data_IF_933637390366
#
_entry.id   IF_933637390366
#
_cell.length_a   1.000
_cell.length_b   1.000
_cell.length_c   1.000
_cell.angle_alpha   90.00
_cell.angle_beta   90.00
_cell.angle_gamma   90.00
#
_symmetry.space_group_name_H-M   'P 1'
#
loop_
_entity.id
_entity.type
_entity.pdbx_description
1 polymer ?
#
# COMPACT_ATOMS: atom_id res chain seq x y z
N UNK A 1 -55.01 42.96 -40.92
CA UNK A 1 -54.00 44.32 -40.98
C UNK A 1 -52.68 44.32 -40.81
N UNK A 2 -51.38 44.51 -40.94
CA UNK A 2 -50.02 44.55 -41.15
C UNK A 2 -49.21 44.32 -39.85
N UNK A 3 -48.85 43.10 -40.09
CA UNK A 3 -47.31 42.55 -39.11
C UNK A 3 -46.72 43.58 -39.92
N UNK A 4 -45.90 44.37 -39.15
CA UNK A 4 -44.67 44.89 -39.62
C UNK A 4 -43.32 44.02 -39.25
N UNK A 5 -42.85 44.00 -40.47
CA UNK A 5 -41.24 42.86 -40.29
C UNK A 5 -40.12 44.49 -40.15
N UNK A 6 -39.23 44.15 -39.07
CA UNK A 6 -38.17 44.94 -39.07
C UNK A 6 -37.11 44.04 -39.05
N UNK A 7 -36.66 44.02 -40.33
CA UNK A 7 -34.73 43.59 -40.43
C UNK A 7 -34.18 44.72 -39.85
N UNK A 8 -32.91 44.28 -39.16
CA UNK A 8 -31.54 44.84 -39.50
C UNK A 8 -30.73 44.40 -38.43
N UNK A 9 -29.99 43.06 -38.51
CA UNK A 9 -28.20 43.01 -38.66
C UNK A 9 -27.96 43.89 -37.80
N UNK A 10 -26.76 42.73 -36.99
CA UNK A 10 -25.31 42.49 -37.03
C UNK A 10 -25.05 41.82 -36.68
N UNK A 11 -23.92 41.02 -37.78
CA UNK A 11 -23.11 39.76 -37.06
C UNK A 11 -21.96 40.16 -36.83
N UNK A 12 -21.29 40.30 -35.80
CA UNK A 12 -19.58 40.22 -35.08
C UNK A 12 -19.34 38.94 -34.68
N UNK A 13 -18.69 37.93 -35.59
CA UNK A 13 -17.80 36.94 -35.82
C UNK A 13 -16.69 37.29 -35.04
N UNK A 14 -16.07 37.08 -33.77
CA UNK A 14 -14.57 36.95 -33.34
C UNK A 14 -13.96 35.58 -32.90
N UNK A 15 -13.78 34.99 -34.01
CA UNK A 15 -12.50 34.48 -34.57
C UNK A 15 -11.69 35.24 -34.04
N UNK A 16 -11.04 34.60 -32.84
CA UNK A 16 -9.60 34.88 -31.97
C UNK A 16 -9.06 34.02 -32.57
N UNK A 17 -7.93 33.35 -33.19
CA UNK A 17 -7.05 32.65 -33.20
C UNK A 17 -6.13 32.50 -32.19
N UNK A 18 -5.26 31.91 -31.90
CA UNK A 18 -3.90 31.82 -31.09
C UNK A 18 -3.40 30.55 -31.83
N UNK A 19 -2.67 30.45 -32.53
CA UNK A 19 -1.25 29.72 -32.82
C UNK A 19 -0.94 28.38 -32.82
N UNK A 20 -1.07 28.04 -33.31
CA UNK A 20 -0.16 26.43 -33.79
C UNK A 20 1.21 27.18 -34.03
N UNK A 21 1.79 26.60 -33.36
CA UNK A 21 3.55 26.59 -33.75
C UNK A 21 3.70 25.37 -34.64
N UNK A 22 3.65 25.12 -35.64
CA UNK A 22 4.59 24.35 -36.33
C UNK A 22 5.81 24.28 -36.74
N UNK A 23 6.13 22.74 -36.95
CA UNK A 23 7.79 22.54 -38.29
C UNK A 23 8.11 21.73 -36.87
N UNK A 24 8.39 20.04 -37.23
CA UNK A 24 8.21 19.50 -38.67
C UNK A 24 9.34 18.27 -38.44
N UNK A 25 9.03 17.14 -38.71
CA UNK A 25 9.68 16.06 -40.05
C UNK A 25 9.03 14.91 -39.43
N UNK A 26 8.54 14.43 -40.32
CA UNK A 26 8.45 13.36 -41.62
C UNK A 26 9.29 11.64 -40.83
N UNK A 27 8.34 10.99 -40.98
CA UNK A 27 8.22 9.70 -41.19
C UNK A 27 8.74 8.53 -39.69
N UNK A 28 8.78 7.51 -39.61
CA UNK A 28 8.13 6.30 -40.46
C UNK A 28 7.62 5.34 -39.60
N UNK A 29 6.39 4.42 -39.93
CA UNK A 29 6.22 3.64 -39.23
C UNK A 29 7.12 1.87 -38.87
N UNK A 30 7.63 2.01 -38.27
CA UNK A 30 8.50 0.60 -37.92
C UNK A 30 8.07 -0.07 -36.66
N UNK A 31 8.35 -1.09 -36.57
CA UNK A 31 7.56 -2.37 -35.30
C UNK A 31 9.19 -2.74 -35.41
N UNK A 32 9.42 -2.38 -34.40
CA UNK A 32 10.70 -2.80 -33.83
C UNK A 32 10.79 -2.60 -32.07
N UNK A 33 10.91 -4.16 -31.28
CA UNK A 33 11.32 -4.13 -30.01
C UNK A 33 11.52 -5.80 -29.69
N UNK A 34 12.10 -6.22 -31.19
CA UNK A 34 12.83 -7.55 -30.70
C UNK A 34 14.15 -7.27 -30.61
N UNK A 35 14.70 -6.09 -30.64
CA UNK A 35 15.97 -5.71 -30.17
C UNK A 35 16.13 -5.84 -28.69
N UNK A 36 15.22 -5.14 -28.05
CA UNK A 36 14.93 -5.38 -26.38
C UNK A 36 15.70 -6.11 -25.35
N UNK A 37 15.71 -7.56 -26.61
CA UNK A 37 16.03 -8.98 -25.45
C UNK A 37 17.50 -8.85 -25.68
N UNK A 38 18.20 -8.79 -26.56
CA UNK A 38 19.57 -8.95 -26.56
C UNK A 38 20.47 -7.96 -25.47
N UNK A 39 19.96 -6.73 -25.45
CA UNK A 39 21.05 -5.69 -24.60
C UNK A 39 21.26 -6.07 -23.40
N UNK A 40 20.25 -6.89 -22.96
CA UNK A 40 20.11 -7.87 -20.92
C UNK A 40 21.45 -8.44 -21.01
N UNK A 41 21.80 -9.31 -22.19
CA UNK A 41 22.74 -10.37 -21.81
C UNK A 41 24.25 -9.74 -21.69
N UNK A 42 24.70 -8.31 -21.79
CA UNK A 42 26.02 -8.33 -21.98
C UNK A 42 26.90 -7.82 -20.73
N UNK A 43 25.57 -6.63 -20.01
CA UNK A 43 26.42 -5.95 -18.39
C UNK A 43 26.20 -7.02 -17.21
N UNK A 44 27.10 -8.43 -17.15
CA UNK A 44 27.60 -9.02 -16.30
C UNK A 44 28.68 -8.03 -16.22
N UNK A 45 29.34 -7.71 -14.70
CA UNK A 45 30.10 -6.76 -13.51
C UNK A 45 30.41 -5.69 -14.27
N UNK A 46 29.65 -4.38 -13.79
CA UNK A 46 30.68 -3.74 -12.34
C UNK A 46 29.01 -3.15 -11.97
N UNK A 47 28.43 -3.99 -10.72
CA UNK A 47 27.61 -2.75 -10.17
C UNK A 47 28.80 -2.04 -9.09
N UNK A 48 29.04 -1.09 -9.47
CA UNK A 48 29.60 0.32 -8.16
C UNK A 48 28.40 -0.44 -7.10
N UNK A 49 28.71 -0.24 -5.79
CA UNK A 49 28.44 -0.64 -4.58
C UNK A 49 27.98 1.12 -4.28
N UNK A 50 27.07 1.70 -5.01
CA UNK A 50 26.14 3.05 -4.65
C UNK A 50 25.91 2.33 -3.32
N UNK A 51 26.47 3.40 -2.32
CA UNK A 51 25.97 3.04 -1.06
C UNK A 51 24.39 3.39 -0.89
N UNK A 52 23.20 2.39 -0.77
CA UNK A 52 21.88 2.74 -0.65
C UNK A 52 22.10 3.08 1.00
N UNK A 53 21.17 3.86 0.65
CA UNK A 53 20.91 4.60 1.87
C UNK A 53 19.96 3.99 2.78
N UNK A 54 20.64 3.51 3.80
CA UNK A 54 20.53 2.00 4.85
C UNK A 54 18.96 2.58 5.41
N UNK A 55 18.21 3.72 5.10
CA UNK A 55 17.15 4.70 5.98
C UNK A 55 15.95 3.17 5.50
N UNK A 56 15.69 2.83 4.27
CA UNK A 56 15.08 2.38 3.60
C UNK A 56 15.18 0.94 3.30
N UNK A 57 14.92 -0.09 3.80
CA UNK A 57 15.38 -1.55 2.99
C UNK A 57 13.76 -2.37 3.22
N UNK A 58 14.01 -2.32 1.34
CA UNK A 58 12.41 -3.71 0.97
C UNK A 58 13.11 -5.03 1.31
N UNK A 59 12.14 -5.79 1.91
CA UNK A 59 12.08 -7.29 2.50
C UNK A 59 11.23 -7.67 1.23
N UNK A 60 11.60 -8.31 0.39
CA UNK A 60 10.67 -8.96 -0.97
C UNK A 60 10.63 -10.32 0.12
N UNK A 61 9.69 -10.45 0.77
CA UNK A 61 10.14 -12.14 1.58
C UNK A 61 8.08 -12.19 1.08
N UNK A 62 8.43 -13.21 -0.15
CA UNK A 62 7.04 -13.71 -0.86
C UNK A 62 6.34 -15.03 0.44
N UNK A 63 7.19 -15.78 1.51
CA UNK A 63 6.91 -16.44 2.07
C UNK A 63 6.24 -15.83 3.44
N UNK A 64 6.70 -14.68 3.85
CA UNK A 64 5.88 -14.26 4.79
C UNK A 64 5.35 -13.17 4.72
N UNK A 65 5.34 -12.01 3.60
CA UNK A 65 4.02 -11.21 3.41
C UNK A 65 3.99 -11.15 1.80
N UNK A 66 3.24 -10.29 0.73
CA UNK A 66 3.22 -9.82 -0.22
C UNK A 66 4.35 -8.81 -0.15
N UNK A 67 3.88 -7.59 0.67
CA UNK A 67 5.13 -6.81 0.91
C UNK A 67 5.61 -6.36 2.20
N UNK A 68 6.82 -6.23 2.30
CA UNK A 68 7.56 -6.39 3.80
C UNK A 68 8.41 -4.80 3.66
N UNK A 69 8.41 -3.84 4.44
CA UNK A 69 9.31 -2.56 4.55
C UNK A 69 9.83 -2.16 5.77
N UNK A 70 11.25 -2.49 5.67
CA UNK A 70 11.63 -2.06 7.12
C UNK A 70 12.30 -0.65 6.70
N UNK A 71 12.45 0.07 7.89
CA UNK A 71 12.35 1.51 8.25
C UNK A 71 13.32 1.42 9.43
N UNK A 72 14.89 1.88 9.25
CA UNK A 72 15.79 1.44 10.05
C UNK A 72 15.61 2.44 10.74
N UNK A 73 15.49 4.18 10.67
CA UNK A 73 15.13 4.69 11.51
C UNK A 73 14.91 4.91 12.31
N UNK A 74 13.46 3.99 12.40
CA UNK A 74 11.97 3.80 13.09
C UNK A 74 11.79 2.73 13.66
N UNK A 75 12.43 2.00 13.28
CA UNK A 75 12.59 0.30 13.64
C UNK A 75 11.39 -0.16 13.78
N UNK A 76 10.92 0.16 12.15
CA UNK A 76 9.65 -0.10 11.94
C UNK A 76 9.44 -0.25 10.26
N UNK A 77 8.37 -1.59 10.59
CA UNK A 77 8.11 -2.83 9.62
C UNK A 77 6.49 -2.26 9.02
N UNK A 78 6.64 -2.18 7.94
CA UNK A 78 5.48 -1.97 7.00
C UNK A 78 5.07 -3.56 6.67
N UNK A 79 4.04 -4.15 6.29
CA UNK A 79 3.52 -5.43 6.02
C UNK A 79 2.00 -4.69 5.17
N UNK A 80 2.17 -5.76 3.89
CA UNK A 80 1.18 -5.96 3.54
C UNK A 80 0.58 -7.45 3.01
N UNK A 81 -0.25 -8.36 2.89
CA UNK A 81 -0.66 -9.38 2.74
C UNK A 81 0.52 -10.18 3.88
N UNK A 82 -0.13 -10.21 4.84
CA UNK A 82 0.78 -10.94 6.34
C UNK A 82 0.32 -12.47 6.15
N UNK A 83 0.69 -13.38 5.36
CA UNK A 83 0.39 -14.92 5.03
C UNK A 83 0.91 -15.84 6.46
N UNK A 84 1.92 -15.50 7.54
CA UNK A 84 2.02 -16.38 8.77
C UNK A 84 0.97 -16.55 9.94
N UNK A 85 -0.29 -15.49 9.53
CA UNK A 85 -1.00 -15.62 10.84
C UNK A 85 -2.53 -15.16 9.82
N UNK A 86 -3.10 -16.66 10.32
CA UNK A 86 -4.07 -16.77 9.10
C UNK A 86 -5.47 -15.90 9.79
N UNK A 87 -5.23 -15.40 10.93
CA UNK A 87 -6.44 -14.33 11.27
C UNK A 87 -7.06 -13.02 10.49
N UNK A 88 -6.12 -12.85 10.23
CA UNK A 88 -5.58 -11.93 9.82
C UNK A 88 -5.93 -11.64 7.64
N UNK A 89 -6.68 -13.12 7.60
CA UNK A 89 -6.74 -13.45 6.14
C UNK A 89 -5.93 -12.74 5.05
N UNK A 90 -6.21 -13.08 4.10
CA UNK A 90 -5.60 -12.91 2.63
C UNK A 90 -5.18 -11.46 2.33
N UNK A 91 -5.88 -10.52 2.85
CA UNK A 91 -5.64 -9.37 2.99
C UNK A 91 -5.85 -8.43 3.78
N UNK A 92 -4.57 -8.22 4.29
CA UNK A 92 -4.34 -7.47 5.45
C UNK A 92 -3.35 -6.66 5.41
N UNK A 93 -3.26 -4.95 6.14
CA UNK A 93 -1.98 -4.13 5.75
C UNK A 93 -1.50 -3.12 7.02
N UNK A 94 -0.89 -3.26 7.40
CA UNK A 94 -0.24 -2.84 8.88
C UNK A 94 0.70 -2.09 8.98
N UNK A 95 1.10 -2.61 9.78
CA UNK A 95 2.88 -2.15 10.14
C UNK A 95 3.22 -2.43 11.95
N UNK A 96 4.48 -2.62 12.09
CA UNK A 96 4.99 -3.07 13.60
C UNK A 96 6.07 -2.17 13.76
N UNK A 97 6.61 -1.80 14.92
CA UNK A 97 7.43 -0.91 15.42
C UNK A 97 7.99 -1.62 16.86
N UNK A 98 9.29 -1.28 16.70
CA UNK A 98 9.94 -1.53 18.14
C UNK A 98 10.39 -0.27 18.53
N UNK A 99 10.49 -0.01 20.09
CA UNK A 99 10.94 0.92 20.25
C UNK A 99 12.54 1.30 20.19
N UNK A 100 13.34 1.93 20.43
CA UNK A 100 14.21 2.29 20.16
C UNK A 100 15.24 1.44 21.60
N UNK A 101 14.88 1.29 22.55
CA UNK A 101 15.18 0.20 23.78
C UNK A 101 15.23 -1.28 23.75
N UNK A 102 14.46 -1.90 22.19
CA UNK A 102 13.99 -2.65 21.68
C UNK A 102 13.45 -3.45 23.15
N UNK A 103 12.63 -2.81 23.90
CA UNK A 103 11.46 -3.50 24.89
C UNK A 103 10.39 -3.45 24.58
N UNK A 104 10.04 -2.65 23.77
CA UNK A 104 8.39 -2.41 23.44
C UNK A 104 7.77 -2.40 21.92
N UNK A 105 7.29 -3.73 21.69
CA UNK A 105 6.46 -3.97 20.37
C UNK A 105 5.40 -3.47 20.20
N UNK A 106 5.17 -3.06 19.42
CA UNK A 106 3.63 -2.28 18.92
C UNK A 106 2.95 -2.99 17.23
N UNK A 107 2.28 -3.40 17.31
CA UNK A 107 1.23 -4.19 16.04
C UNK A 107 0.16 -3.48 15.78
N UNK A 108 -0.13 -2.85 14.93
CA UNK A 108 -1.18 -2.27 13.98
C UNK A 108 -1.59 -3.09 12.63
N UNK A 109 -2.86 -3.86 12.76
CA UNK A 109 -3.09 -4.16 11.11
C UNK A 109 -4.48 -4.55 11.36
N UNK A 110 -5.23 -4.02 9.53
CA UNK A 110 -6.37 -3.69 9.36
C UNK A 110 -6.22 -5.00 8.20
N UNK A 111 -7.41 -5.92 8.44
CA UNK A 111 -7.95 -6.77 7.39
C UNK A 111 -8.88 -6.14 6.41
N UNK A 112 -9.16 -5.99 5.33
CA UNK A 112 -9.54 -5.67 4.50
C UNK A 112 -10.86 -6.50 3.77
N UNK A 113 -12.05 -5.77 2.61
CA UNK A 113 -13.09 -6.95 2.39
C UNK A 113 -12.41 -7.54 1.16
N UNK A 114 -11.52 -7.31 0.50
CA UNK A 114 -10.43 -7.87 -0.63
C UNK A 114 -9.52 -7.47 -1.18
N UNK A 115 -8.65 -7.70 -2.26
CA UNK A 115 -7.27 -7.27 -2.34
C UNK A 115 -7.33 -6.61 -4.10
N UNK A 116 -8.67 -6.00 -4.44
CA UNK A 116 -8.53 -4.89 -5.29
C UNK A 116 -9.22 -3.57 -5.00
N UNK A 117 -9.36 -3.09 -6.04
CA UNK A 117 -10.13 -1.36 -6.37
C UNK A 117 -11.80 -1.94 -5.56
N UNK A 118 -11.54 -0.95 -4.85
CA UNK A 118 -13.15 -1.04 -4.06
C UNK A 118 -13.34 -1.70 -2.53
N UNK A 119 -11.99 -2.67 -2.54
CA UNK A 119 -11.98 -3.14 -1.17
C UNK A 119 -12.10 -1.71 -0.03
N UNK A 120 -13.15 -2.35 1.10
CA UNK A 120 -12.80 -1.75 2.58
C UNK A 120 -12.33 -2.08 3.31
N UNK A 121 -11.88 -1.01 4.70
CA UNK A 121 -10.91 -1.04 6.13
C UNK A 121 -11.96 -2.17 6.39
N UNK A 122 -12.26 -3.10 7.31
CA UNK A 122 -12.43 -4.40 7.91
C UNK A 122 -12.38 -4.10 9.31
N UNK A 123 -11.82 -5.06 10.04
CA UNK A 123 -11.69 -5.03 11.71
C UNK A 123 -9.96 -4.64 11.91
N UNK A 124 -9.64 -4.08 12.86
CA UNK A 124 -8.28 -3.86 13.10
C UNK A 124 -7.96 -3.94 14.35
N UNK A 125 -7.03 -4.50 14.24
CA UNK A 125 -6.03 -5.04 15.37
C UNK A 125 -5.19 -4.78 15.65
N UNK A 126 -5.01 -4.03 17.11
CA UNK A 126 -3.58 -3.05 17.87
C UNK A 126 -3.02 -4.01 18.75
N UNK A 127 -1.76 -4.35 19.23
CA UNK A 127 -1.84 -4.46 20.68
C UNK A 127 -0.06 -3.70 20.98
N UNK A 128 0.08 -3.88 21.96
CA UNK A 128 1.55 -3.27 22.45
C UNK A 128 1.50 -4.41 23.68
N UNK A 129 3.21 -4.61 23.36
CA UNK A 129 3.84 -6.00 23.92
C UNK A 129 5.42 -5.50 24.74
N UNK A 130 5.95 -5.83 26.03
CA UNK A 130 7.01 -5.96 26.39
C UNK A 130 7.63 -6.98 26.56
N UNK A 131 8.23 -7.04 25.31
CA UNK A 131 8.93 -8.16 24.91
C UNK A 131 10.21 -8.57 26.16
N UNK A 132 10.44 -8.52 26.94
CA UNK A 132 11.16 -8.57 28.26
C UNK A 132 10.52 -9.15 29.18
N UNK A 133 9.23 -9.03 29.58
CA UNK A 133 8.65 -9.75 30.39
C UNK A 133 7.61 -9.96 30.39
N UNK A 134 7.30 -10.47 28.66
CA UNK A 134 6.50 -11.01 28.12
C UNK A 134 4.76 -10.26 28.30
N UNK A 135 4.56 -8.78 28.84
CA UNK A 135 3.71 -8.42 29.30
C UNK A 135 2.93 -8.26 28.41
N UNK A 136 1.03 -7.77 28.29
CA UNK A 136 0.50 -7.33 26.88
C UNK A 136 -0.09 -5.70 27.91
N UNK A 137 0.67 -5.12 27.35
CA UNK A 137 0.89 -3.41 28.45
C UNK A 137 -0.70 -3.20 27.27
N UNK A 138 -0.87 -3.46 26.48
CA UNK A 138 -2.15 -2.53 25.60
C UNK A 138 -3.07 -3.51 24.27
N UNK A 139 -4.04 -3.66 24.38
CA UNK A 139 -4.54 -4.60 23.38
C UNK A 139 -6.15 -4.11 22.93
N UNK A 140 -6.26 -3.55 21.61
CA UNK A 140 -7.99 -3.22 20.98
C UNK A 140 -7.77 -4.32 19.72
N UNK A 141 -9.20 -4.36 19.48
CA UNK A 141 -9.99 -5.33 18.54
C UNK A 141 -11.01 -4.54 18.56
N UNK A 142 -11.26 -3.90 17.64
CA UNK A 142 -12.12 -3.17 16.24
C UNK A 142 -12.54 -3.78 15.78
N UNK A 143 -14.26 -3.93 15.64
CA UNK A 143 -14.73 -4.41 14.62
C UNK A 143 -14.96 -3.91 13.72
N UNK A 144 -15.08 -4.52 12.41
CA UNK A 144 -15.37 -3.80 11.10
C UNK A 144 -16.19 -3.08 10.82
N UNK A 145 -16.56 -1.80 9.84
CA UNK A 145 -17.96 -1.06 10.00
C UNK A 145 -19.19 -1.70 9.91
N UNK A 146 -20.35 -1.06 9.82
CA UNK A 146 -21.99 -1.98 9.44
C UNK A 146 -21.47 -1.62 8.23
N UNK A 147 -21.64 -2.26 7.03
CA UNK A 147 -21.39 -1.76 5.83
C UNK A 147 -22.95 -1.25 5.49
N UNK A 148 -23.87 -2.35 6.11
CA UNK A 148 -25.29 -2.25 5.63
C UNK A 148 -25.74 -0.95 6.12
N UNK A 149 -25.43 0.11 7.21
CA UNK A 149 -25.59 1.18 7.74
C UNK A 149 -24.84 2.35 6.59
N UNK A 150 -23.57 1.99 6.22
CA UNK A 150 -23.17 2.84 4.67
C UNK A 150 -23.31 2.25 3.30
N UNK A 151 -24.82 1.80 3.22
CA UNK A 151 -25.21 1.40 1.96
C UNK A 151 -24.44 1.16 0.93
N UNK A 152 -23.31 -0.21 1.57
CA UNK A 152 -22.69 -1.08 0.86
C UNK A 152 -23.12 -2.46 0.71
N UNK A 153 -24.09 -2.91 0.69
CA UNK A 153 -24.75 -4.12 0.89
C UNK A 153 -24.08 -5.62 0.50
N UNK A 154 -23.25 -5.11 -1.00
CA UNK A 154 -21.74 -6.28 -1.49
C UNK A 154 -21.28 -6.76 -0.54
N UNK A 155 -20.75 -5.66 0.62
CA UNK A 155 -20.17 -6.68 1.88
C UNK A 155 -20.83 -6.45 2.90
N UNK A 156 -21.94 -6.66 3.56
CA UNK A 156 -23.00 -6.91 4.63
C UNK A 156 -22.31 -7.78 4.76
N UNK A 157 -21.84 -9.01 4.80
CA UNK A 157 -21.51 -10.43 5.25
C UNK A 157 -19.83 -10.12 6.19
N UNK A 158 -19.75 -8.88 5.88
CA UNK A 158 -18.53 -8.80 6.61
C UNK A 158 -18.72 -7.73 7.81
N UNK A 159 -19.81 -6.91 7.87
CA UNK A 159 -20.21 -6.16 8.82
C UNK A 159 -20.20 -6.37 10.13
N UNK A 160 -19.31 -5.43 11.18
CA UNK A 160 -19.20 -6.06 12.37
C UNK A 160 -18.38 -7.26 12.63
N UNK A 161 -17.22 -8.10 12.07
CA UNK A 161 -16.63 -8.48 11.78
C UNK A 161 -15.24 -8.11 12.99
N UNK A 162 -15.01 -8.75 13.86
CA UNK A 162 -13.73 -8.98 14.93
C UNK A 162 -12.94 -9.93 14.66
N UNK A 163 -11.49 -9.40 14.63
CA UNK A 163 -10.60 -10.32 14.72
C UNK A 163 -10.47 -10.63 16.63
N UNK A 164 -10.68 -11.59 16.87
CA UNK A 164 -9.75 -11.44 18.37
C UNK A 164 -8.85 -12.48 18.39
N UNK A 165 -7.64 -11.96 18.93
CA UNK A 165 -6.23 -12.82 19.68
C UNK A 165 -6.73 -13.28 20.66
N UNK A 166 -6.09 -14.19 21.48
CA UNK A 166 -5.63 -14.29 23.05
C UNK A 166 -4.57 -14.09 23.03
N UNK A 167 -4.29 -14.09 24.18
CA UNK A 167 -3.01 -13.58 24.86
C UNK A 167 -1.60 -14.39 24.09
N UNK A 168 -1.76 -15.40 24.46
CA UNK A 168 -0.75 -16.29 24.03
C UNK A 168 -0.45 -16.41 22.28
N UNK A 169 -1.60 -16.36 21.19
CA UNK A 169 -1.42 -15.30 20.09
C UNK A 169 -0.42 -14.13 20.11
N UNK A 170 -1.10 -13.48 20.84
CA UNK A 170 -0.77 -11.75 20.66
C UNK A 170 0.91 -11.89 20.92
N UNK A 171 1.62 -12.72 21.75
CA UNK A 171 2.75 -12.64 22.26
C UNK A 171 3.50 -13.72 21.64
N UNK A 172 2.71 -14.74 20.96
CA UNK A 172 3.97 -15.08 19.97
C UNK A 172 3.71 -14.23 18.48
N UNK A 173 2.61 -13.49 18.12
CA UNK A 173 3.48 -12.54 16.95
C UNK A 173 4.19 -11.73 17.33
N UNK A 174 3.37 -11.08 18.43
CA UNK A 174 5.33 -10.15 19.20
C UNK A 174 6.38 -10.55 19.30
N UNK A 175 6.87 -11.67 19.49
CA UNK A 175 8.06 -12.60 19.07
C UNK A 175 8.37 -12.88 18.00
N UNK A 176 7.53 -13.67 17.13
CA UNK A 176 7.66 -13.22 15.44
C UNK A 176 8.46 -12.31 14.83
N UNK A 177 8.01 -10.65 15.32
CA UNK A 177 8.24 -10.01 14.53
C UNK A 177 9.63 -9.07 15.17
N UNK A 178 9.92 -9.61 16.58
CA UNK A 178 10.75 -9.27 17.55
C UNK A 178 12.42 -9.80 16.74
N UNK A 179 11.94 -11.43 16.46
CA UNK A 179 13.30 -12.45 15.78
C UNK A 179 13.40 -11.70 14.00
N UNK A 180 12.38 -11.45 13.51
CA UNK A 180 12.15 -11.13 12.07
C UNK A 180 13.51 -9.48 12.33
N UNK A 181 13.03 -8.63 12.98
CA UNK A 181 13.35 -7.70 13.00
C UNK A 181 15.08 -7.42 13.92
N UNK A 182 15.75 -8.52 14.09
CA UNK A 182 16.40 -8.64 14.54
C UNK A 182 17.28 -9.10 13.87
N UNK A 183 17.19 -10.19 13.21
CA UNK A 183 17.58 -10.93 11.62
C UNK A 183 18.13 -10.18 10.49
N UNK A 184 16.82 -8.86 10.53
CA UNK A 184 17.26 -7.63 9.43
C UNK A 184 18.07 -7.03 9.56
N UNK A 185 18.34 -6.54 11.15
CA UNK A 185 18.97 -5.42 11.48
C UNK A 185 20.89 -6.35 12.08
N UNK A 186 20.41 -7.47 11.86
CA UNK A 186 21.59 -8.25 11.89
C UNK A 186 22.42 -8.05 10.48
N UNK A 187 22.20 -7.80 9.62
CA UNK A 187 22.41 -7.80 8.09
C UNK A 187 22.78 -6.54 7.58
#
# INVERSE_FOLDING_TARGET
MKRKICFFTSIIIIISWFVLVGCGEKNESINESEEAFEMIKDLGTTFQENTLDKSFYEIIDGEVADILSYNYQDRSIYVAGLKVFEEFGISNEGGVSISADGKILTLSMIKSTGSVTGALDGPYVYFKINLVTDEIIEKKFEPAPDYTELGRLEFAEYSNEVIELSDEQILQVGLYFKDLIREIEAN
#
